data_IF_826843376948
#
_entry.id   IF_826843376948
#
_cell.length_a   1.000
_cell.length_b   1.000
_cell.length_c   1.000
_cell.angle_alpha   90.00
_cell.angle_beta   90.00
_cell.angle_gamma   90.00
#
_symmetry.space_group_name_H-M   'P 1'
#
loop_
_entity.id
_entity.type
_entity.pdbx_description
1 polymer ?
#
# COMPACT_ATOMS: atom_id res chain seq x y z
N UNK A 1 10.44 -69.07 63.82
CA UNK A 1 8.98 -69.95 63.47
C UNK A 1 8.42 -69.75 62.06
N UNK A 2 8.55 -71.38 61.39
CA UNK A 2 8.04 -71.28 60.29
C UNK A 2 6.93 -70.94 59.78
N UNK A 3 6.60 -70.47 58.41
CA UNK A 3 5.66 -70.51 57.03
C UNK A 3 4.45 -71.57 57.05
N UNK A 4 3.52 -70.87 56.65
CA UNK A 4 2.68 -71.64 55.75
C UNK A 4 1.31 -72.07 56.56
N UNK A 5 0.57 -71.63 56.33
CA UNK A 5 -0.55 -72.44 55.67
C UNK A 5 -1.28 -71.80 54.78
N UNK A 6 -1.19 -72.69 53.58
CA UNK A 6 -2.33 -72.37 52.56
C UNK A 6 -3.60 -72.24 52.52
N UNK A 7 -5.03 -71.44 51.39
CA UNK A 7 -6.31 -71.89 51.36
C UNK A 7 -6.20 -70.88 50.15
N UNK A 8 -5.93 -71.92 48.47
CA UNK A 8 -5.99 -71.04 47.10
C UNK A 8 -7.03 -72.65 46.64
N UNK A 9 -7.70 -72.67 45.60
CA UNK A 9 -8.17 -71.73 44.65
C UNK A 9 -9.79 -71.52 44.74
N UNK A 10 -10.36 -70.67 44.05
CA UNK A 10 -10.60 -71.04 42.42
C UNK A 10 -11.64 -70.18 41.98
N UNK A 11 -11.03 -69.46 40.54
CA UNK A 11 -11.69 -68.83 39.14
C UNK A 11 -12.20 -67.57 39.26
N UNK A 12 -11.86 -66.72 38.34
CA UNK A 12 -11.15 -67.12 36.86
C UNK A 12 -11.15 -65.22 36.49
N UNK A 13 -10.29 -65.17 35.68
CA UNK A 13 -11.10 -64.71 34.15
C UNK A 13 -10.06 -63.54 34.19
N UNK A 14 -9.18 -63.89 32.51
CA UNK A 14 -8.74 -62.92 31.60
C UNK A 14 -9.43 -62.44 31.07
N UNK A 15 -9.50 -61.19 30.33
CA UNK A 15 -10.03 -60.86 29.07
C UNK A 15 -9.75 -59.55 28.92
N UNK A 16 -8.34 -58.94 28.18
CA UNK A 16 -7.87 -58.54 26.96
C UNK A 16 -8.42 -57.73 26.23
N UNK A 17 -8.64 -56.10 26.14
CA UNK A 17 -9.50 -55.26 25.24
C UNK A 17 -8.92 -53.66 25.63
N UNK A 18 -7.98 -53.72 25.32
CA UNK A 18 -6.79 -51.89 26.02
C UNK A 18 -6.34 -51.28 24.78
N UNK A 19 -6.53 -51.54 23.55
CA UNK A 19 -5.58 -51.51 22.43
C UNK A 19 -5.97 -49.71 21.46
N UNK A 20 -7.32 -50.23 21.24
CA UNK A 20 -8.16 -49.45 20.19
C UNK A 20 -7.87 -48.27 20.93
N UNK A 21 -8.79 -48.02 22.05
CA UNK A 21 -8.81 -47.05 22.74
C UNK A 21 -8.10 -46.05 22.77
N UNK A 22 -6.74 -46.73 23.57
CA UNK A 22 -5.13 -45.87 23.44
C UNK A 22 -4.27 -45.18 21.90
N UNK A 23 -4.68 -46.06 21.33
CA UNK A 23 -4.53 -45.55 20.24
C UNK A 23 -5.17 -44.35 18.97
N UNK A 24 -6.45 -44.31 19.41
CA UNK A 24 -7.28 -43.31 19.12
C UNK A 24 -6.87 -42.04 20.14
N UNK A 25 -6.77 -42.34 21.50
CA UNK A 25 -6.03 -41.09 21.73
C UNK A 25 -5.07 -40.36 21.21
N UNK A 26 -3.76 -41.46 21.25
CA UNK A 26 -2.50 -41.19 20.89
C UNK A 26 -2.68 -40.33 19.45
N UNK A 27 -3.67 -40.62 18.82
CA UNK A 27 -3.20 -40.36 17.20
C UNK A 27 -4.40 -38.96 17.19
N UNK A 28 -5.43 -39.09 18.63
CA UNK A 28 -5.64 -37.35 18.31
C UNK A 28 -5.03 -36.20 18.84
N UNK A 29 -4.18 -37.20 20.11
CA UNK A 29 -3.34 -35.64 20.20
C UNK A 29 -2.33 -35.62 19.54
N UNK A 30 -1.82 -36.89 18.90
CA UNK A 30 -0.85 -36.48 17.85
C UNK A 30 -1.35 -35.04 16.52
N UNK A 31 -2.74 -35.30 16.30
CA UNK A 31 -2.95 -34.52 14.87
C UNK A 31 -3.16 -33.21 16.37
N UNK A 32 -3.58 -33.09 17.09
CA UNK A 32 -3.89 -31.49 18.45
C UNK A 32 -2.60 -30.90 17.85
N UNK A 33 -1.33 -32.00 18.11
CA UNK A 33 -0.32 -31.01 18.63
C UNK A 33 0.38 -30.90 16.71
N UNK A 34 -0.16 -31.35 15.74
CA UNK A 34 0.38 -31.16 14.61
C UNK A 34 -0.27 -29.51 13.96
N UNK A 35 -1.60 -29.79 14.60
CA UNK A 35 -2.23 -28.62 14.30
C UNK A 35 -1.66 -27.06 14.78
N UNK A 36 -1.38 -27.66 16.18
CA UNK A 36 -0.88 -26.32 16.97
C UNK A 36 0.64 -25.78 16.22
N UNK A 37 1.62 -26.89 15.82
CA UNK A 37 2.86 -27.28 15.24
C UNK A 37 2.76 -26.39 14.14
N UNK A 38 1.94 -26.86 13.41
CA UNK A 38 1.63 -26.00 11.86
C UNK A 38 1.52 -24.85 11.92
N UNK A 39 0.15 -24.01 12.78
CA UNK A 39 -0.09 -22.52 13.27
C UNK A 39 1.06 -21.87 13.88
N UNK A 40 1.33 -22.38 14.60
CA UNK A 40 3.17 -21.90 14.94
C UNK A 40 3.90 -21.36 14.29
N UNK A 41 4.08 -22.67 13.37
CA UNK A 41 5.24 -22.54 12.08
C UNK A 41 4.55 -21.50 11.30
N UNK A 42 3.41 -21.42 10.39
CA UNK A 42 2.78 -20.60 9.82
C UNK A 42 2.80 -19.15 10.65
N UNK A 43 3.07 -19.00 11.81
CA UNK A 43 2.36 -17.43 12.41
C UNK A 43 4.02 -16.78 12.66
N UNK A 44 5.20 -17.81 12.38
CA UNK A 44 6.66 -17.71 12.89
C UNK A 44 7.45 -17.47 11.39
N UNK A 45 7.03 -18.63 10.57
CA UNK A 45 7.39 -18.71 9.45
C UNK A 45 6.91 -17.76 7.76
N UNK A 46 5.54 -17.19 8.68
CA UNK A 46 4.40 -16.57 7.24
C UNK A 46 5.59 -15.03 7.24
N UNK A 47 5.20 -15.22 5.75
CA UNK A 47 5.51 -13.89 5.17
C UNK A 47 5.51 -12.50 5.97
N UNK A 48 6.56 -11.82 6.18
CA UNK A 48 6.33 -10.74 7.00
C UNK A 48 6.16 -10.16 5.36
N UNK A 49 4.81 -9.95 5.49
CA UNK A 49 4.47 -8.31 4.57
C UNK A 49 5.65 -7.24 4.90
N UNK A 50 6.55 -7.17 3.72
CA UNK A 50 7.20 -6.11 3.58
C UNK A 50 6.95 -4.65 3.90
N UNK A 51 7.54 -3.14 4.84
CA UNK A 51 6.59 -2.62 4.78
C UNK A 51 6.02 -1.63 3.44
N UNK A 52 4.87 -1.68 3.42
CA UNK A 52 4.72 -0.61 2.43
C UNK A 52 5.18 0.84 2.18
N UNK A 53 5.64 0.85 0.76
CA UNK A 53 6.25 1.87 0.73
C UNK A 53 5.27 3.01 0.50
N UNK A 54 5.23 4.04 1.87
CA UNK A 54 4.39 5.05 1.64
C UNK A 54 4.96 6.39 0.78
N UNK A 55 6.13 6.32 0.16
CA UNK A 55 6.47 7.45 -0.62
C UNK A 55 6.15 7.24 -2.40
N UNK A 56 5.43 5.96 -2.45
CA UNK A 56 5.06 5.63 -3.26
C UNK A 56 3.28 5.33 -3.33
N UNK A 57 2.69 5.62 -2.45
CA UNK A 57 1.36 5.48 -2.44
C UNK A 57 0.42 6.97 -1.88
N UNK A 58 -0.81 7.25 -3.13
CA UNK A 58 -1.29 8.46 -3.64
C UNK A 58 -1.61 8.38 -1.52
N UNK A 59 -1.21 9.96 -1.56
CA UNK A 59 -1.71 10.25 0.19
C UNK A 59 -2.84 11.29 -0.23
N UNK A 60 -2.95 12.87 0.26
CA UNK A 60 -3.85 13.77 -0.06
C UNK A 60 -3.80 14.99 -1.46
N UNK A 61 -4.73 15.58 -1.98
CA UNK A 61 -4.85 16.28 -3.32
C UNK A 61 -4.58 17.69 -2.31
N UNK A 62 -3.89 18.19 -2.59
CA UNK A 62 -3.46 19.98 -2.69
C UNK A 62 -3.79 20.49 -4.03
N UNK A 63 -5.18 21.12 -4.00
CA UNK A 63 -5.53 22.26 -4.92
C UNK A 63 -4.77 23.50 -4.90
N UNK A 64 -4.47 23.70 -6.26
CA UNK A 64 -3.28 25.13 -6.11
C UNK A 64 -4.95 26.29 -6.57
N UNK A 65 -4.80 27.19 -5.00
CA UNK A 65 -5.81 28.28 -5.11
C UNK A 65 -5.53 29.03 -6.36
N UNK A 66 -4.46 29.80 -6.67
CA UNK A 66 -4.67 31.04 -7.68
C UNK A 66 -4.92 29.66 -9.14
N UNK A 67 -4.84 30.41 -10.04
CA UNK A 67 -4.86 30.22 -11.27
C UNK A 67 -3.55 30.89 -12.08
N UNK A 68 -3.07 29.93 -13.02
CA UNK A 68 -1.99 30.54 -13.82
C UNK A 68 -1.90 30.70 -15.01
N UNK A 69 -1.21 31.75 -16.08
CA UNK A 69 -1.24 31.89 -17.43
C UNK A 69 -0.21 31.72 -17.70
N UNK A 70 0.07 31.37 -18.61
CA UNK A 70 1.41 30.87 -19.29
C UNK A 70 1.25 31.16 -21.16
N UNK A 71 2.20 31.54 -21.94
CA UNK A 71 2.06 31.49 -23.47
C UNK A 71 2.29 30.33 -23.83
N UNK A 72 1.94 29.88 -25.04
CA UNK A 72 2.34 29.00 -25.97
C UNK A 72 3.49 28.53 -26.71
N UNK A 73 3.77 28.44 -27.28
CA UNK A 73 4.79 28.51 -28.36
C UNK A 73 4.39 29.54 -30.10
N UNK A 74 2.89 29.01 -30.35
CA UNK A 74 2.47 29.49 -31.33
C UNK A 74 1.85 31.19 -30.79
N UNK A 75 1.80 31.82 -29.24
CA UNK A 75 1.83 33.46 -29.27
C UNK A 75 0.53 33.28 -28.94
N UNK A 76 -0.69 31.91 -28.55
CA UNK A 76 -1.20 31.81 -27.49
C UNK A 76 -1.32 31.99 -26.33
N UNK A 77 -2.71 32.07 -25.62
CA UNK A 77 -2.73 31.83 -23.59
C UNK A 77 -3.05 30.34 -23.48
N UNK A 78 -2.41 30.15 -22.34
CA UNK A 78 -3.23 28.57 -21.64
C UNK A 78 -3.31 29.39 -19.99
N UNK A 79 -4.66 28.95 -19.48
CA UNK A 79 -5.17 30.09 -18.18
C UNK A 79 -5.42 28.58 -17.92
N UNK A 80 -4.80 28.33 -16.75
CA UNK A 80 -5.24 27.03 -16.09
C UNK A 80 -5.19 26.77 -14.57
N UNK A 81 -5.07 26.03 -14.22
CA UNK A 81 -5.25 25.65 -12.36
C UNK A 81 -4.61 24.03 -12.21
N UNK A 82 -4.07 24.00 -11.34
CA UNK A 82 -3.26 22.68 -10.61
C UNK A 82 -3.98 22.05 -9.59
N UNK A 83 -3.73 20.85 -9.63
CA UNK A 83 -3.50 19.85 -7.61
C UNK A 83 -2.62 19.31 -7.62
N UNK A 84 -1.85 19.14 -7.06
CA UNK A 84 -1.29 18.14 -7.10
C UNK A 84 -1.18 17.25 -5.64
N UNK A 85 -1.21 15.57 -6.60
CA UNK A 85 -1.17 14.44 -5.36
C UNK A 85 0.10 14.77 -4.15
N UNK A 86 0.09 14.58 -3.17
CA UNK A 86 1.03 14.16 -2.79
C UNK A 86 1.00 12.59 -2.32
N UNK A 87 2.44 12.06 -2.04
CA UNK A 87 2.56 10.82 -1.63
C UNK A 87 1.79 10.78 -0.12
N UNK A 88 1.34 9.38 0.63
CA UNK A 88 1.03 9.10 1.60
C UNK A 88 2.07 9.47 2.97
N UNK A 89 3.25 9.14 2.37
CA UNK A 89 4.43 9.75 3.39
C UNK A 89 4.14 11.39 3.76
N UNK A 90 3.84 11.75 2.68
CA UNK A 90 4.35 13.48 2.62
C UNK A 90 2.92 13.94 3.24
N UNK A 91 2.03 13.59 2.80
CA UNK A 91 0.54 13.42 3.62
C UNK A 91 0.79 13.60 5.13
N UNK A 92 1.05 12.38 5.87
CA UNK A 92 1.32 12.26 7.36
C UNK A 92 2.63 12.99 7.53
N UNK A 93 3.33 13.47 7.33
CA UNK A 93 4.52 14.10 7.94
C UNK A 93 3.69 15.59 7.78
N UNK A 94 3.05 15.67 7.00
CA UNK A 94 2.57 17.58 6.62
C UNK A 94 1.40 17.45 8.14
N UNK A 95 0.97 16.33 8.92
CA UNK A 95 -0.10 15.98 9.53
C UNK A 95 -1.29 16.26 9.55
N UNK A 96 -1.27 15.44 8.14
CA UNK A 96 -2.92 14.95 7.86
C UNK A 96 -3.15 16.27 6.90
N UNK A 97 -4.22 15.85 5.85
CA UNK A 97 -4.86 16.36 4.89
C UNK A 97 -5.55 17.65 5.13
N UNK A 98 -5.99 18.42 6.30
CA UNK A 98 -6.09 19.46 6.68
C UNK A 98 -4.74 20.94 7.29
N UNK A 99 -3.76 20.02 7.43
CA UNK A 99 -2.53 20.65 7.09
C UNK A 99 -1.86 20.95 6.03
N UNK A 100 -2.58 21.02 4.67
CA UNK A 100 -1.52 20.68 3.33
C UNK A 100 -2.03 22.08 2.63
N UNK A 101 -3.52 22.93 3.28
CA UNK A 101 -3.54 24.28 2.76
C UNK A 101 -2.52 25.16 2.23
N UNK A 102 -1.09 25.43 2.93
CA UNK A 102 0.18 26.12 2.28
C UNK A 102 1.32 25.33 1.85
N UNK A 103 0.39 24.02 1.07
CA UNK A 103 2.24 23.53 0.39
C UNK A 103 2.11 24.60 -0.54
N UNK A 104 3.74 24.71 -0.37
CA UNK A 104 3.97 25.24 -1.85
C UNK A 104 3.99 25.12 -3.29
N UNK A 105 3.02 25.42 -3.90
CA UNK A 105 2.97 24.81 -5.35
C UNK A 105 3.94 25.75 -6.73
N UNK A 106 5.29 26.32 -5.91
CA UNK A 106 5.85 27.14 -6.82
C UNK A 106 6.78 26.54 -8.09
N UNK A 107 7.01 25.63 -7.38
CA UNK A 107 7.71 24.08 -8.27
C UNK A 107 7.18 23.82 -9.31
N UNK A 108 6.02 23.25 -8.85
CA UNK A 108 5.21 23.24 -10.47
C UNK A 108 4.69 23.82 -11.45
N UNK A 109 4.17 25.15 -10.95
CA UNK A 109 3.75 26.53 -11.73
C UNK A 109 5.12 26.67 -12.39
N UNK A 110 6.22 26.48 -12.14
CA UNK A 110 7.50 26.47 -12.48
C UNK A 110 7.81 25.67 -13.82
N UNK A 111 7.29 24.31 -13.46
CA UNK A 111 7.60 23.12 -14.33
C UNK A 111 6.87 23.34 -15.57
N UNK A 112 5.71 23.93 -15.25
CA UNK A 112 4.23 23.69 -15.96
C UNK A 112 4.72 25.08 -16.87
N UNK A 113 4.95 26.28 -16.46
CA UNK A 113 5.72 27.39 -18.01
C UNK A 113 6.84 26.74 -18.84
N UNK A 114 7.61 25.63 -18.24
CA UNK A 114 8.51 25.24 -18.85
C UNK A 114 8.30 24.28 -19.58
N UNK A 115 7.16 23.74 -19.77
CA UNK A 115 6.58 22.33 -20.37
C UNK A 115 5.40 22.87 -21.50
N UNK A 116 4.96 23.56 -20.64
CA UNK A 116 3.68 23.41 -21.61
C UNK A 116 3.80 24.92 -22.44
N UNK A 117 4.72 25.56 -22.05
CA UNK A 117 4.91 26.77 -22.95
C UNK A 117 5.59 26.54 -24.02
N UNK A 118 5.82 25.00 -24.10
CA UNK A 118 6.89 24.55 -25.98
C UNK A 118 5.65 23.92 -26.56
N UNK A 119 4.36 23.75 -26.02
CA UNK A 119 3.62 23.53 -26.84
C UNK A 119 2.54 24.71 -27.75
N UNK A 120 2.13 24.18 -28.92
CA UNK A 120 1.22 24.79 -29.69
C UNK A 120 -0.28 24.67 -29.10
N UNK A 121 -1.70 25.62 -29.45
CA UNK A 121 -2.71 25.28 -28.92
C UNK A 121 -3.01 24.31 -29.46
N UNK A 122 -2.64 24.15 -30.82
CA UNK A 122 -3.18 23.15 -31.71
C UNK A 122 -2.70 21.49 -31.51
N UNK A 123 -1.63 21.64 -30.94
CA UNK A 123 -0.77 20.31 -30.31
C UNK A 123 -1.82 19.41 -28.63
N UNK A 124 -2.33 20.88 -28.17
CA UNK A 124 -2.94 20.60 -26.54
C UNK A 124 -4.71 20.32 -27.45
N UNK A 125 -5.22 20.47 -28.21
CA UNK A 125 -6.05 20.57 -28.08
C UNK A 125 -6.22 18.75 -28.86
N UNK A 126 -5.28 18.25 -29.16
CA UNK A 126 -5.33 17.01 -29.14
C UNK A 126 -5.56 15.75 -27.74
N UNK A 127 -6.34 14.98 -27.35
CA UNK A 127 -6.25 14.27 -25.42
C UNK A 127 -5.06 13.75 -25.37
N UNK A 128 -4.19 12.98 -26.51
CA UNK A 128 -2.93 11.95 -26.54
C UNK A 128 -1.69 13.17 -26.23
N UNK A 129 -1.89 14.42 -26.78
CA UNK A 129 -0.92 15.15 -26.30
C UNK A 129 -0.92 15.88 -25.12
N UNK A 130 -2.62 16.10 -24.58
CA UNK A 130 -2.41 16.85 -23.52
C UNK A 130 -2.29 16.01 -22.00
N UNK A 131 -2.74 15.00 -22.38
CA UNK A 131 -2.26 13.34 -21.49
C UNK A 131 -0.59 13.31 -21.65
N UNK A 132 0.28 13.35 -22.61
CA UNK A 132 1.48 12.76 -22.05
C UNK A 132 2.43 14.09 -22.04
N UNK A 133 1.23 15.87 -21.86
CA UNK A 133 2.40 16.72 -21.57
C UNK A 133 1.75 16.81 -20.16
N UNK A 134 0.88 16.24 -19.33
CA UNK A 134 0.30 16.04 -17.74
C UNK A 134 1.61 15.29 -17.48
N UNK A 135 1.26 13.75 -18.17
CA UNK A 135 2.33 13.08 -17.63
C UNK A 135 3.98 13.57 -17.54
N UNK A 136 4.51 14.09 -18.58
CA UNK A 136 5.78 14.85 -18.36
C UNK A 136 6.23 15.68 -17.29
N UNK A 137 4.88 16.74 -17.52
CA UNK A 137 4.84 17.64 -15.88
C UNK A 137 4.87 16.70 -14.64
N UNK A 138 4.01 15.78 -14.95
CA UNK A 138 4.26 14.81 -13.30
C UNK A 138 5.76 14.62 -12.80
N UNK A 139 6.37 13.79 -14.20
CA UNK A 139 7.42 13.32 -13.96
C UNK A 139 8.71 14.30 -13.55
N UNK A 140 8.79 15.39 -14.20
CA UNK A 140 9.37 16.45 -13.70
C UNK A 140 9.04 17.37 -12.30
N UNK A 141 7.52 17.33 -12.57
CA UNK A 141 7.24 17.69 -10.67
C UNK A 141 7.44 17.01 -9.48
N UNK A 142 7.51 15.39 -10.02
CA UNK A 142 7.91 14.55 -8.91
C UNK A 142 9.36 14.47 -8.30
N UNK A 143 10.29 15.08 -9.51
CA UNK A 143 11.40 15.00 -9.41
C UNK A 143 11.61 16.32 -8.18
N UNK A 144 11.41 16.93 -9.00
CA UNK A 144 11.26 18.67 -8.31
C UNK A 144 11.21 18.67 -6.68
N UNK A 145 9.97 17.88 -6.32
CA UNK A 145 9.49 17.41 -5.18
C UNK A 145 10.19 16.49 -4.69
N UNK A 146 11.31 15.87 -4.75
CA UNK A 146 11.81 14.75 -4.21
C UNK A 146 11.31 13.55 -4.14
N UNK A 147 9.70 12.96 -4.95
CA UNK A 147 9.06 12.32 -4.43
C UNK A 147 7.83 12.52 -3.47
N UNK A 148 7.84 13.81 -3.12
CA UNK A 148 6.64 14.05 -2.31
C UNK A 148 5.25 14.31 -2.78
N UNK A 149 5.60 14.88 -4.59
CA UNK A 149 4.22 14.96 -4.95
C UNK A 149 4.61 13.53 -6.21
N UNK A 150 3.47 12.67 -6.61
CA UNK A 150 3.19 12.12 -7.67
C UNK A 150 2.30 11.53 -8.84
N UNK A 151 1.56 12.99 -8.56
CA UNK A 151 1.12 12.78 -9.83
C UNK A 151 0.21 14.74 -9.67
N UNK A 152 0.54 15.27 -11.26
CA UNK A 152 -0.50 16.60 -11.22
C UNK A 152 -1.39 16.49 -11.96
N UNK A 153 -2.50 17.51 -11.59
CA UNK A 153 -3.98 17.48 -11.87
C UNK A 153 -4.11 18.37 -12.54
N UNK A 154 -4.67 18.84 -13.55
CA UNK A 154 -5.02 19.74 -14.71
C UNK A 154 -6.72 19.74 -14.04
N UNK A 155 -6.87 20.95 -13.05
CA UNK A 155 -8.25 21.37 -12.54
C UNK A 155 -9.05 21.70 -13.41
N UNK A 156 -8.09 23.08 -13.71
CA UNK A 156 -8.84 24.11 -15.27
C UNK A 156 -7.72 24.39 -16.43
N UNK A 157 -8.62 23.82 -17.05
CA UNK A 157 -7.49 24.11 -19.03
C UNK A 157 -8.66 25.18 -19.90
N UNK A 158 -7.90 26.17 -20.24
CA UNK A 158 -9.09 26.89 -21.23
C UNK A 158 -7.64 27.66 -22.08
N UNK A 159 -7.46 27.34 -23.43
CA UNK A 159 -6.81 28.44 -24.30
C UNK A 159 -7.11 29.26 -25.05
N UNK A 160 -6.40 30.43 -25.19
CA UNK A 160 -6.99 31.33 -25.83
C UNK A 160 -6.10 32.20 -27.29
#
# INVERSE_FOLDING_TARGET
>A
MSKDQDATPAEGGAAKGGGKKMIIVIAATALVVMVVAGLVFKMVLGPKEAPKDLSKEPGAVVALAEDMTLNLSDGKYLKMKLALQLSEEATQKAGGEKALKAFDGSKARDAAIGILGHYTMEQLLKPENKEKAQETLTKEVKERYEGKVIKVYFTDFVMQ
#
